data_IF_378680119830
#
_entry.id   IF_378680119830
#
_cell.length_a   1.000
_cell.length_b   1.000
_cell.length_c   1.000
_cell.angle_alpha   90.00
_cell.angle_beta   90.00
_cell.angle_gamma   90.00
#
_symmetry.space_group_name_H-M   'P 1'
#
loop_
_entity.id
_entity.type
_entity.pdbx_description
1 polymer ?
#
# COMPACT_ATOMS: atom_id res chain seq x y z
N UNK A 1 -12.52 1.79 16.74
CA UNK A 1 -11.99 0.79 17.91
C UNK A 1 -11.84 -0.65 17.35
N UNK A 2 -10.81 -1.02 17.99
CA UNK A 2 -10.32 -2.75 17.47
C UNK A 2 -10.88 -3.95 18.17
N UNK A 3 -11.29 -5.26 17.62
CA UNK A 3 -11.84 -5.59 18.85
C UNK A 3 -10.90 -6.87 18.82
N UNK A 4 -9.71 -7.05 18.07
CA UNK A 4 -8.49 -7.89 18.38
C UNK A 4 -7.61 -7.50 19.35
N UNK A 5 -7.16 -6.30 19.60
CA UNK A 5 -6.21 -5.91 20.53
C UNK A 5 -6.80 -6.20 22.08
N UNK A 6 -5.41 -6.46 22.49
CA UNK A 6 -5.81 -7.05 23.87
C UNK A 6 -5.92 -6.03 24.96
N UNK A 7 -5.52 -4.37 24.44
CA UNK A 7 -6.30 -3.35 25.01
C UNK A 7 -7.73 -2.93 24.01
N UNK A 8 -8.99 -2.77 24.97
CA UNK A 8 -9.92 -2.27 24.54
C UNK A 8 -9.64 -0.59 24.35
N UNK A 9 -8.93 0.20 23.18
CA UNK A 9 -8.35 0.94 22.88
C UNK A 9 -9.20 1.71 22.04
N UNK A 10 -10.05 3.39 22.08
CA UNK A 10 -10.57 4.20 21.51
C UNK A 10 -9.67 5.11 20.55
N UNK A 11 -9.26 5.25 19.18
CA UNK A 11 -9.20 6.06 18.45
C UNK A 11 -9.41 6.37 17.18
N UNK A 12 -9.06 7.92 16.87
CA UNK A 12 -10.29 8.35 15.83
C UNK A 12 -9.60 7.53 14.89
N UNK A 13 -10.18 7.74 13.64
CA UNK A 13 -9.38 6.85 12.42
C UNK A 13 -8.17 7.13 12.27
N UNK A 14 -7.20 7.84 11.86
CA UNK A 14 -5.87 7.98 11.73
C UNK A 14 -5.12 7.75 12.61
N UNK A 15 -5.34 7.70 14.16
CA UNK A 15 -4.67 6.97 14.78
C UNK A 15 -4.88 5.38 15.24
N UNK A 16 -6.19 4.82 14.89
CA UNK A 16 -6.04 4.08 14.62
C UNK A 16 -5.43 2.87 13.36
N UNK A 17 -5.63 3.75 11.83
CA UNK A 17 -4.41 3.03 11.25
C UNK A 17 -3.21 2.86 11.63
N UNK A 18 -2.47 3.77 12.02
CA UNK A 18 -1.41 4.23 12.81
C UNK A 18 -0.60 2.80 13.60
N UNK A 19 -1.79 2.60 14.38
CA UNK A 19 -1.60 1.80 15.24
C UNK A 19 -2.04 0.11 15.01
N UNK A 20 -2.30 0.12 13.98
CA UNK A 20 -2.48 -1.21 13.26
C UNK A 20 -1.65 -1.28 11.98
N UNK A 21 -0.60 -0.85 12.01
CA UNK A 21 0.40 -1.11 10.83
C UNK A 21 1.07 -2.26 10.38
N UNK A 22 1.52 -3.07 11.63
CA UNK A 22 2.19 -3.95 11.62
C UNK A 22 0.94 -5.23 11.92
N UNK A 23 -0.64 -5.00 12.29
CA UNK A 23 -1.56 -6.05 12.67
C UNK A 23 -2.81 -5.33 11.33
N UNK A 24 -2.35 -5.71 9.83
CA UNK A 24 -3.46 -5.02 8.75
C UNK A 24 -4.57 -6.01 8.65
N UNK A 25 -4.55 -7.17 9.22
CA UNK A 25 -5.65 -8.32 9.54
C UNK A 25 -7.01 -7.79 11.06
N UNK A 26 -6.73 -7.13 11.58
CA UNK A 26 -6.89 -6.86 12.85
C UNK A 26 -8.72 -6.27 12.19
N UNK A 27 -9.98 -6.99 12.99
CA UNK A 27 -11.05 -6.43 12.71
C UNK A 27 -11.67 -5.26 13.66
N UNK A 28 -11.69 -4.16 12.92
CA UNK A 28 -12.07 -2.42 13.58
C UNK A 28 -12.85 -2.33 13.34
N UNK A 29 -13.70 -1.52 14.02
CA UNK A 29 -15.04 -0.43 14.06
C UNK A 29 -14.41 0.79 13.86
N UNK A 30 -15.51 1.17 13.04
CA UNK A 30 -14.94 2.96 12.77
C UNK A 30 -16.28 3.77 12.94
N UNK A 31 -16.31 5.16 13.79
CA UNK A 31 -17.38 5.93 13.91
C UNK A 31 -18.22 6.37 12.23
N UNK A 32 -19.08 5.81 12.07
CA UNK A 32 -20.10 6.65 10.78
C UNK A 32 -20.82 7.56 10.98
N UNK A 33 -20.27 8.19 12.44
CA UNK A 33 -20.83 9.41 12.82
C UNK A 33 -21.97 9.08 13.28
N UNK A 34 -23.16 7.86 13.69
CA UNK A 34 -23.79 7.78 14.21
C UNK A 34 -23.69 6.70 15.57
N UNK A 35 -22.69 5.49 14.99
CA UNK A 35 -22.97 4.38 15.59
C UNK A 35 -21.49 3.58 15.32
N UNK A 36 -20.73 2.19 16.17
CA UNK A 36 -19.66 1.76 15.36
C UNK A 36 -19.99 0.99 14.59
N UNK A 37 -19.34 1.05 12.96
CA UNK A 37 -20.29 0.13 12.03
C UNK A 37 -18.61 -0.88 11.58
N UNK A 38 -18.74 -2.29 11.41
CA UNK A 38 -17.43 -3.16 11.01
C UNK A 38 -16.70 -2.20 9.82
N UNK A 39 -15.24 -2.72 9.51
CA UNK A 39 -14.80 -1.75 9.02
C UNK A 39 -13.43 -2.58 8.55
N UNK A 40 -12.57 -1.91 7.78
CA UNK A 40 -11.31 -2.68 7.31
C UNK A 40 -10.47 -1.43 7.19
N UNK A 41 -8.83 -1.91 7.95
CA UNK A 41 -8.12 -1.01 8.09
C UNK A 41 -7.41 -0.51 6.24
N UNK A 42 -7.29 -0.81 5.62
CA UNK A 42 -7.21 -1.38 4.04
C UNK A 42 -8.05 0.22 3.38
N UNK A 43 -9.20 -0.26 3.73
CA UNK A 43 -10.65 1.16 3.12
C UNK A 43 -10.65 2.08 3.93
N UNK A 44 -9.99 2.32 4.88
CA UNK A 44 -9.44 3.42 5.73
C UNK A 44 -8.06 3.89 5.50
N UNK A 45 -7.02 3.55 4.38
CA UNK A 45 -5.85 3.87 4.11
C UNK A 45 -4.66 3.21 4.52
N UNK A 46 -4.95 2.07 5.44
CA UNK A 46 -3.56 1.00 5.57
C UNK A 46 -3.25 0.43 4.17
N UNK A 47 -2.27 0.39 3.92
CA UNK A 47 -1.49 0.02 2.18
C UNK A 47 -0.70 -0.95 3.00
N UNK A 48 -0.85 -2.77 2.44
CA UNK A 48 0.16 -3.38 2.20
C UNK A 48 0.85 -3.68 1.00
N UNK A 49 2.07 -2.86 1.62
CA UNK A 49 3.64 -3.35 0.50
C UNK A 49 3.49 -5.05 0.79
N UNK A 50 3.30 -5.42 -0.42
CA UNK A 50 3.71 -7.09 -0.15
C UNK A 50 5.44 -7.25 -0.80
N UNK A 51 5.68 -6.11 -1.36
CA UNK A 51 7.22 -5.63 -1.60
C UNK A 51 7.76 -7.06 -2.63
N UNK A 52 6.82 -7.09 -3.43
CA UNK A 52 8.12 -8.23 -4.53
C UNK A 52 8.95 -7.52 -5.53
N UNK A 53 9.94 -8.45 -5.64
CA UNK A 53 10.65 -8.30 -6.43
C UNK A 53 10.61 -7.68 -8.03
N UNK A 54 10.98 -6.30 -8.35
CA UNK A 54 10.52 -6.24 -9.54
C UNK A 54 11.51 -7.14 -10.85
N UNK A 55 12.63 -6.94 -10.53
CA UNK A 55 13.87 -8.13 -11.53
C UNK A 55 13.38 -8.61 -12.24
N UNK A 56 12.46 -9.90 -10.71
CA UNK A 56 11.86 -11.17 -11.35
C UNK A 56 10.26 -11.17 -11.77
N UNK A 57 9.65 -10.28 -11.53
CA UNK A 57 7.87 -10.05 -11.70
C UNK A 57 7.45 -10.48 -13.16
N UNK A 58 6.98 -11.62 -13.04
CA UNK A 58 6.64 -12.30 -14.32
C UNK A 58 5.50 -11.57 -14.50
N UNK A 59 4.84 -11.30 -13.80
CA UNK A 59 3.57 -9.88 -14.42
C UNK A 59 3.53 -8.87 -14.75
N UNK A 60 5.19 -8.00 -14.69
CA UNK A 60 5.56 -6.93 -15.08
C UNK A 60 5.86 -7.00 -16.69
N UNK A 61 5.04 -5.99 -17.22
CA UNK A 61 5.97 -6.19 -18.52
C UNK A 61 6.66 -5.21 -18.37
N UNK A 62 7.71 -5.57 -18.77
CA UNK A 62 9.24 -4.20 -18.72
C UNK A 62 9.27 -3.52 -20.62
N UNK A 63 8.78 -2.52 -20.70
CA UNK A 63 8.28 -1.67 -21.85
C UNK A 63 9.99 -1.57 -22.12
N UNK A 64 10.09 -2.55 -22.82
CA UNK A 64 11.63 -2.57 -23.53
C UNK A 64 11.77 -1.22 -24.51
N UNK A 65 11.89 -0.22 -24.34
CA UNK A 65 11.70 1.07 -24.85
C UNK A 65 13.41 1.43 -24.92
N UNK A 66 14.48 1.04 -25.71
CA UNK A 66 16.08 1.21 -26.39
C UNK A 66 16.00 1.15 -27.29
N UNK A 67 15.38 2.05 -28.07
CA UNK A 67 16.13 2.90 -29.68
C UNK A 67 17.37 3.45 -29.17
N UNK A 68 18.55 3.03 -29.05
CA UNK A 68 19.66 3.91 -29.70
C UNK A 68 20.10 4.51 -30.83
N UNK A 69 18.66 4.51 -31.93
CA UNK A 69 19.57 4.33 -33.13
C UNK A 69 19.92 5.64 -33.80
N UNK A 70 20.36 6.72 -33.33
CA UNK A 70 20.88 8.13 -33.54
C UNK A 70 22.22 8.56 -32.90
N UNK A 71 23.16 7.37 -32.71
CA UNK A 71 24.45 8.10 -32.66
C UNK A 71 24.93 7.86 -34.07
N UNK A 72 25.00 10.03 -34.29
CA UNK A 72 25.75 10.49 -34.84
C UNK A 72 27.39 9.99 -35.54
N UNK A 73 27.22 9.71 -36.84
CA UNK A 73 28.57 9.39 -37.07
C UNK A 73 28.90 10.62 -38.05
N UNK A 74 29.18 11.24 -37.90
CA UNK A 74 29.96 12.57 -39.02
C UNK A 74 31.27 12.99 -38.17
N UNK A 75 32.18 12.47 -38.40
CA UNK A 75 33.72 12.64 -38.21
C UNK A 75 34.54 11.43 -39.03
N UNK A 76 34.61 12.39 -40.73
CA UNK A 76 35.71 11.45 -41.31
C UNK A 76 36.22 12.80 -42.17
N UNK A 77 37.77 13.20 -42.13
CA UNK A 77 38.71 13.04 -42.78
C UNK A 77 38.17 14.53 -43.80
#
# INVERSE_FOLDING_TARGET
QCRDCFSPNFWCGPCCISAHRSLPFHHVQMWNRHFFEQSNLLTHGLTLDLCHYPDYCPSIQHSTESDPSTLDLSDES
#
